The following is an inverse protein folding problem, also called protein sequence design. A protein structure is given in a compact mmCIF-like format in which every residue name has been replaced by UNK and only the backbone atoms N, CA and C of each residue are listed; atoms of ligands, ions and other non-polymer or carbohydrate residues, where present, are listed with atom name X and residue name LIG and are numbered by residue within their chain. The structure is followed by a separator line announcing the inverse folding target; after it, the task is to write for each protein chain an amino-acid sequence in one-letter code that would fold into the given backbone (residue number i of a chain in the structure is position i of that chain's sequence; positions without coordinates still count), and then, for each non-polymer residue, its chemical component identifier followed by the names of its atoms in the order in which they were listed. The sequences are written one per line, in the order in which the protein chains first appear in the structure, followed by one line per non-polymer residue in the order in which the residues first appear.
data_IF_965512508207
#
_entry.id   IF_965512508207
#
_cell.length_a   1.000
_cell.length_b   1.000
_cell.length_c   1.000
_cell.angle_alpha   90.00
_cell.angle_beta   90.00
_cell.angle_gamma   90.00
#
_symmetry.space_group_name_H-M   'P 1'
#
loop_
_entity.id
_entity.type
_entity.pdbx_description
1 polymer ?
#
# COMPACT_ATOMS: atom_id res chain seq x y z
N UNK A 1 -57.41 82.30 22.30
CA UNK A 1 -58.21 80.91 21.39
C UNK A 1 -56.77 80.69 20.45
N UNK A 2 -56.56 79.54 20.26
CA UNK A 2 -56.16 78.57 21.08
C UNK A 2 -54.91 78.04 21.05
N UNK A 3 -54.63 77.15 22.60
CA UNK A 3 -53.76 76.48 22.35
C UNK A 3 -53.64 74.79 22.68
N UNK A 4 -53.90 74.75 21.89
CA UNK A 4 -53.95 73.25 21.73
C UNK A 4 -53.79 72.26 20.24
N UNK A 5 -52.36 71.55 20.11
CA UNK A 5 -52.29 70.67 19.40
C UNK A 5 -50.67 70.58 19.14
N UNK A 6 -49.89 70.65 20.87
CA UNK A 6 -48.80 70.22 20.28
C UNK A 6 -48.04 69.12 21.41
N UNK A 7 -48.55 68.38 22.43
CA UNK A 7 -48.28 67.17 22.20
C UNK A 7 -48.65 65.69 22.10
N UNK A 8 -50.09 65.97 20.89
CA UNK A 8 -50.32 64.59 20.08
C UNK A 8 -49.17 64.42 19.20
N UNK A 9 -48.48 64.82 18.52
CA UNK A 9 -47.39 64.54 17.49
C UNK A 9 -46.28 64.41 18.19
N UNK A 10 -45.87 64.45 19.13
CA UNK A 10 -44.76 63.70 19.82
C UNK A 10 -44.93 62.24 20.27
N UNK A 11 -46.29 62.02 20.86
CA UNK A 11 -46.62 60.46 21.11
C UNK A 11 -46.35 59.54 19.80
N UNK A 12 -47.34 60.14 18.86
CA UNK A 12 -47.57 58.99 17.70
C UNK A 12 -45.37 59.09 16.81
N UNK A 13 -44.82 60.08 16.71
CA UNK A 13 -43.18 59.98 16.37
C UNK A 13 -42.66 59.01 17.33
N UNK A 14 -43.16 58.41 18.50
CA UNK A 14 -42.18 57.85 19.62
C UNK A 14 -42.48 56.34 18.79
N UNK A 15 -43.60 55.92 19.11
CA UNK A 15 -44.56 54.84 19.00
C UNK A 15 -43.85 53.85 17.24
N UNK A 16 -44.17 54.88 16.04
CA UNK A 16 -43.30 54.42 15.15
C UNK A 16 -41.95 54.43 15.14
N UNK A 17 -40.91 54.89 16.03
CA UNK A 17 -40.08 54.53 15.43
C UNK A 17 -39.23 53.34 16.61
N UNK A 18 -40.24 52.93 18.01
CA UNK A 18 -39.89 51.91 18.37
C UNK A 18 -40.30 49.96 17.66
N UNK A 19 -41.52 50.34 16.49
CA UNK A 19 -41.79 49.07 15.93
C UNK A 19 -40.72 49.24 14.47
N UNK A 20 -40.30 50.19 14.23
CA UNK A 20 -38.96 49.79 13.05
C UNK A 20 -37.59 49.34 13.69
N UNK A 21 -37.65 49.63 15.41
CA UNK A 21 -36.03 48.73 15.81
C UNK A 21 -35.89 47.72 15.58
N UNK A 22 -37.81 47.00 16.19
CA UNK A 22 -37.86 45.20 16.97
C UNK A 22 -37.99 45.27 15.05
N UNK A 23 -38.34 45.42 14.45
CA UNK A 23 -38.22 44.14 12.85
C UNK A 23 -36.76 44.43 12.48
N UNK A 24 -36.37 45.27 12.79
CA UNK A 24 -34.61 45.19 12.25
C UNK A 24 -34.14 44.26 12.91
N UNK A 25 -33.98 44.19 14.30
CA UNK A 25 -33.30 43.53 15.20
C UNK A 25 -34.09 41.76 14.80
N UNK A 26 -34.89 41.32 14.39
CA UNK A 26 -35.42 40.33 14.28
C UNK A 26 -34.88 39.28 12.92
N UNK A 27 -34.71 40.65 12.20
CA UNK A 27 -34.26 39.97 10.58
C UNK A 27 -32.60 39.67 10.65
N UNK A 28 -31.83 40.40 11.33
CA UNK A 28 -30.18 40.29 11.67
C UNK A 28 -29.65 38.93 12.55
N UNK A 29 -30.86 38.49 13.39
CA UNK A 29 -30.68 37.24 13.88
C UNK A 29 -30.77 35.79 13.03
N UNK A 30 -31.82 36.18 12.08
CA UNK A 30 -32.41 35.27 11.18
C UNK A 30 -30.74 35.16 10.35
N UNK A 31 -30.82 36.00 9.80
CA UNK A 31 -29.58 36.35 8.85
C UNK A 31 -27.96 35.46 9.17
N UNK A 32 -27.72 35.34 10.43
CA UNK A 32 -26.29 35.18 11.11
C UNK A 32 -26.61 33.55 11.00
N UNK A 33 -27.87 32.83 11.27
CA UNK A 33 -27.88 31.55 11.08
C UNK A 33 -27.70 30.92 9.78
N UNK A 34 -27.89 31.52 8.88
CA UNK A 34 -28.03 30.84 7.34
C UNK A 34 -26.20 30.65 6.98
N UNK A 35 -25.01 31.27 7.83
CA UNK A 35 -23.83 31.33 7.51
C UNK A 35 -23.33 30.26 8.06
N UNK A 36 -23.34 29.52 8.87
CA UNK A 36 -22.89 28.32 9.57
C UNK A 36 -22.84 26.76 8.54
N UNK A 37 -22.84 26.94 7.57
CA UNK A 37 -22.45 26.18 6.57
C UNK A 37 -21.17 25.40 7.25
N UNK A 38 -20.75 24.03 7.36
CA UNK A 38 -19.75 23.64 8.15
C UNK A 38 -18.52 23.73 6.61
N UNK A 39 -17.83 24.49 6.39
CA UNK A 39 -16.50 24.71 5.92
C UNK A 39 -16.76 22.97 5.31
N UNK A 40 -17.04 22.29 4.56
CA UNK A 40 -16.56 21.09 4.53
C UNK A 40 -15.13 20.69 3.84
N UNK A 41 -14.20 20.73 4.75
CA UNK A 41 -12.74 20.84 4.86
C UNK A 41 -12.11 19.91 3.44
N UNK A 42 -11.81 20.31 2.48
CA UNK A 42 -11.14 19.50 1.20
C UNK A 42 -10.69 18.51 1.82
N UNK A 43 -11.12 17.25 1.02
CA UNK A 43 -10.32 15.49 1.32
C UNK A 43 -8.67 16.54 1.32
N UNK A 44 -8.16 16.03 2.25
CA UNK A 44 -6.43 16.18 2.56
C UNK A 44 -6.07 15.41 1.08
N UNK A 45 -5.22 15.73 0.18
CA UNK A 45 -4.30 14.59 -0.90
C UNK A 45 -3.28 14.18 -0.19
N UNK A 46 -3.49 13.32 -0.27
CA UNK A 46 -2.41 11.97 -0.44
C UNK A 46 -2.05 11.26 -1.16
N UNK A 47 -0.66 11.18 -1.92
CA UNK A 47 -0.18 10.26 -3.20
C UNK A 47 0.62 9.35 -2.85
N UNK A 48 0.14 8.15 -2.97
CA UNK A 48 0.81 6.96 -3.09
C UNK A 48 1.48 6.08 -3.73
N UNK A 49 2.75 5.78 -3.90
CA UNK A 49 2.87 5.09 -5.14
C UNK A 49 2.77 3.78 -5.42
N UNK A 50 3.04 2.31 -5.94
CA UNK A 50 2.97 1.15 -5.98
C UNK A 50 3.75 0.94 -7.29
N UNK A 51 4.34 -0.45 -6.84
CA UNK A 51 5.48 -0.76 -8.48
C UNK A 51 5.15 -1.97 -9.25
N UNK A 52 3.88 -2.48 -8.89
CA UNK A 52 2.94 -3.24 -10.04
C UNK A 52 2.06 -3.67 -9.74
N UNK A 53 0.88 -4.22 -10.61
CA UNK A 53 -0.23 -4.36 -10.95
C UNK A 53 -0.68 -6.17 -10.34
N UNK A 54 0.33 -6.31 -9.50
CA UNK A 54 0.14 -7.67 -8.87
C UNK A 54 -0.58 -7.89 -7.71
N UNK A 55 -1.64 -6.61 -7.59
CA UNK A 55 -2.18 -7.03 -6.35
C UNK A 55 -1.44 -6.75 -5.28
N UNK A 56 -0.23 -7.83 -4.82
CA UNK A 56 0.64 -7.96 -3.72
C UNK A 56 0.53 -6.97 -2.84
N UNK A 57 0.94 -5.68 -3.55
CA UNK A 57 1.43 -4.45 -2.75
C UNK A 57 0.61 -3.30 -2.71
N UNK A 58 -0.29 -2.97 -3.44
CA UNK A 58 -1.21 -2.04 -3.77
C UNK A 58 -2.89 -2.91 -2.95
N UNK A 59 -2.98 -3.87 -3.09
CA UNK A 59 -4.04 -4.59 -2.63
C UNK A 59 -5.20 -3.33 -1.92
N UNK A 60 -4.49 -3.83 -0.78
CA UNK A 60 -5.74 -3.50 0.88
C UNK A 60 -5.46 -2.21 0.44
N UNK A 61 -4.31 -0.90 -0.01
CA UNK A 61 -4.38 0.21 -0.32
C UNK A 61 -5.65 0.58 -0.97
N UNK A 62 -6.16 0.09 -2.12
CA UNK A 62 -6.72 0.23 -3.34
C UNK A 62 -8.54 -0.20 -2.95
N UNK A 63 -7.91 -1.88 -2.11
CA UNK A 63 -9.17 -1.75 -1.87
C UNK A 63 -9.89 -0.63 -0.51
N UNK A 64 -9.16 -0.09 0.30
CA UNK A 64 -9.59 0.91 1.36
C UNK A 64 -9.96 2.10 0.08
N UNK A 65 -9.38 2.71 -0.88
CA UNK A 65 -9.88 3.82 -1.77
C UNK A 65 -10.82 3.51 -2.50
N UNK A 66 -11.25 2.22 -3.28
CA UNK A 66 -12.26 2.29 -3.56
C UNK A 66 -13.50 2.09 -2.83
N UNK A 67 -13.48 1.51 -1.76
CA UNK A 67 -14.62 1.07 -0.54
C UNK A 67 -14.89 2.49 0.30
N UNK A 68 -14.17 3.78 -0.06
CA UNK A 68 -13.84 4.96 0.11
C UNK A 68 -13.84 5.11 1.55
N UNK A 69 -12.79 4.07 2.27
CA UNK A 69 -12.51 4.11 3.77
C UNK A 69 -11.30 5.25 4.25
N UNK A 70 -10.67 5.71 2.96
CA UNK A 70 -10.05 6.66 2.93
C UNK A 70 -10.57 8.50 3.28
N UNK A 71 -11.85 8.38 1.88
CA UNK A 71 -12.79 9.40 1.95
C UNK A 71 -13.65 9.88 3.19
N UNK A 72 -13.94 8.39 3.93
CA UNK A 72 -14.38 8.78 5.72
C UNK A 72 -13.35 9.15 6.84
N UNK A 73 -12.14 9.50 5.98
CA UNK A 73 -11.01 9.86 7.10
C UNK A 73 -11.04 11.09 6.55
N UNK A 74 -11.66 12.35 5.72
CA UNK A 74 -11.03 13.11 5.09
C UNK A 74 -9.76 12.91 4.01
N UNK A 75 -9.52 11.77 3.46
CA UNK A 75 -8.71 12.11 3.40
C UNK A 75 -8.71 11.71 1.15
N UNK A 76 -8.10 12.31 0.54
CA UNK A 76 -8.37 12.14 -0.72
C UNK A 76 -7.28 11.42 -1.62
N UNK A 77 -6.75 10.07 -1.68
CA UNK A 77 -5.76 8.71 -1.59
C UNK A 77 -5.65 9.01 -3.10
N UNK A 78 -5.04 9.49 -3.87
CA UNK A 78 -4.44 9.20 -5.39
C UNK A 78 -3.38 7.77 -5.16
N UNK A 79 -3.70 6.99 -6.00
CA UNK A 79 -2.97 5.60 -6.11
C UNK A 79 -1.89 5.95 -7.83
N UNK A 80 -0.63 6.08 -7.58
CA UNK A 80 0.09 6.31 -8.67
C UNK A 80 0.79 5.12 -8.91
N UNK A 81 1.31 4.45 -10.08
CA UNK A 81 1.56 3.16 -10.88
C UNK A 81 3.14 3.56 -10.99
N UNK A 82 4.40 3.70 -10.19
CA UNK A 82 5.58 4.25 -10.36
C UNK A 82 6.65 2.42 -10.22
N UNK A 83 7.05 2.65 -12.21
CA UNK A 83 7.65 1.28 -12.15
C UNK A 83 9.24 1.14 -11.95
N UNK A 84 9.49 1.08 -11.24
CA UNK A 84 11.31 1.05 -10.55
C UNK A 84 11.41 1.17 -9.62
N UNK A 85 12.93 0.50 -8.73
CA UNK A 85 12.36 1.09 -7.36
C UNK A 85 13.24 2.72 -7.02
N UNK A 86 14.06 2.79 -8.23
CA UNK A 86 15.10 3.80 -7.68
C UNK A 86 13.92 5.14 -7.95
N UNK A 87 13.29 5.18 -9.09
CA UNK A 87 12.69 6.24 -9.51
C UNK A 87 11.25 6.58 -8.39
N UNK A 88 11.11 5.56 -7.97
CA UNK A 88 9.95 6.01 -6.68
C UNK A 88 10.78 6.12 -5.85
N UNK A 89 11.62 5.89 -5.15
CA UNK A 89 12.62 6.24 -4.32
C UNK A 89 13.06 7.65 -4.60
N UNK A 90 13.41 8.12 -5.46
CA UNK A 90 13.55 9.41 -5.86
C UNK A 90 12.19 9.91 -6.22
N UNK A 91 10.87 10.27 -6.37
CA UNK A 91 9.81 10.73 -6.69
C UNK A 91 9.38 10.57 -5.11
N UNK A 92 10.13 9.63 -4.14
CA UNK A 92 9.19 9.93 -2.55
C UNK A 92 9.98 11.01 -2.08
N UNK A 93 11.53 11.22 -2.35
CA UNK A 93 12.34 11.98 -1.66
C UNK A 93 12.06 13.39 -1.98
N UNK A 94 11.72 13.61 -3.76
CA UNK A 94 11.22 15.07 -4.05
C UNK A 94 9.87 15.09 -4.06
N UNK A 95 9.05 14.81 -3.06
CA UNK A 95 7.43 15.20 -2.14
C UNK A 95 6.64 14.71 -3.69
N UNK A 96 7.03 13.93 -4.87
CA UNK A 96 6.09 13.62 -5.87
C UNK A 96 4.80 12.49 -5.42
N UNK A 97 5.75 12.18 -4.43
CA UNK A 97 4.28 10.93 -3.93
C UNK A 97 5.06 11.14 -2.15
N UNK A 98 3.95 10.25 -1.48
CA UNK A 98 3.74 11.11 0.02
C UNK A 98 4.55 9.73 0.68
N UNK A 99 3.71 8.66 -0.28
CA UNK A 99 3.78 7.12 0.70
C UNK A 99 4.34 6.33 -0.91
N UNK A 100 5.22 5.07 -0.90
CA UNK A 100 5.30 4.05 -1.76
C UNK A 100 5.44 2.76 -1.39
N UNK A 101 4.49 1.88 -1.86
CA UNK A 101 4.51 0.41 -1.62
C UNK A 101 5.05 -0.04 -2.78
N UNK A 102 6.18 -1.35 -1.75
CA UNK A 102 6.93 -2.05 -2.36
C UNK A 102 7.55 -2.79 -2.08
N UNK A 103 8.41 -4.32 -1.96
CA UNK A 103 9.30 -4.48 -1.47
C UNK A 103 10.30 -4.33 -1.37
N UNK A 104 11.12 -4.35 0.18
CA UNK A 104 11.64 -3.34 0.47
C UNK A 104 13.13 -2.94 0.21
N UNK A 105 13.55 -3.51 -1.22
CA UNK A 105 14.73 -3.75 -2.00
C UNK A 105 15.64 -2.48 -2.03
N UNK A 106 15.08 -1.62 -2.83
CA UNK A 106 15.35 -0.09 -3.14
C UNK A 106 15.32 0.96 -1.72
N UNK A 107 14.42 0.60 -0.94
CA UNK A 107 14.45 1.47 0.12
C UNK A 107 15.52 0.98 1.05
N UNK A 108 15.79 -0.23 1.40
CA UNK A 108 16.97 -0.76 2.18
C UNK A 108 18.26 -0.46 1.52
N UNK A 109 18.68 -0.35 0.51
CA UNK A 109 19.54 0.02 -0.59
C UNK A 109 19.90 1.33 -0.50
N UNK A 110 18.84 2.28 -0.54
CA UNK A 110 19.21 3.92 -0.96
C UNK A 110 19.02 3.98 1.08
N UNK A 111 18.64 3.54 2.39
CA UNK A 111 18.95 3.19 3.49
C UNK A 111 20.65 3.20 4.06
N UNK A 112 20.90 1.60 3.44
CA UNK A 112 22.37 1.26 3.42
C UNK A 112 23.27 2.89 2.96
N UNK A 113 23.14 3.52 1.86
CA UNK A 113 23.60 4.37 1.59
C UNK A 113 23.42 6.10 2.20
N UNK A 114 22.71 6.61 3.33
CA UNK A 114 22.52 7.25 4.28
C UNK A 114 21.55 8.12 3.72
N UNK A 115 20.48 7.60 2.86
CA UNK A 115 18.91 7.81 2.78
C UNK A 115 18.00 7.77 4.02
N UNK A 116 17.72 9.23 4.12
CA UNK A 116 16.53 8.90 5.61
C UNK A 116 15.01 8.20 5.07
N UNK A 117 14.72 6.88 5.27
CA UNK A 117 13.60 6.37 4.94
C UNK A 117 12.74 5.71 6.44
N UNK A 118 11.47 5.36 6.11
CA UNK A 118 11.14 4.69 7.25
C UNK A 118 9.70 3.31 6.62
N UNK A 119 9.91 2.31 7.48
CA UNK A 119 8.72 1.62 7.23
C UNK A 119 7.78 2.10 8.20
N UNK A 120 6.42 2.12 7.63
CA UNK A 120 5.41 1.94 8.88
C UNK A 120 4.28 1.04 9.08
N UNK A 121 4.59 -0.33 8.40
CA UNK A 121 4.58 -1.31 8.94
C UNK A 121 4.63 -2.67 7.78
N UNK A 122 4.61 -3.56 8.37
CA UNK A 122 4.37 -5.27 7.07
C UNK A 122 3.27 -5.37 6.10
N UNK A 123 3.85 -5.86 4.75
CA UNK A 123 2.79 -6.25 4.11
C UNK A 123 2.58 -7.60 4.19
N UNK A 124 3.58 -7.73 3.97
CA UNK A 124 3.99 -9.73 3.99
C UNK A 124 5.43 -10.15 4.50
N UNK A 125 5.47 -11.22 5.60
CA UNK A 125 6.46 -11.29 6.54
C UNK A 125 7.88 -12.52 5.79
N UNK A 126 6.50 -13.12 4.76
CA UNK A 126 7.23 -14.43 3.98
C UNK A 126 7.64 -14.70 2.97
N UNK A 127 8.64 -14.88 1.97
CA UNK A 127 8.53 -15.32 0.42
C UNK A 127 7.27 -15.96 0.15
N UNK A 128 6.67 -15.01 -0.87
CA UNK A 128 5.76 -15.25 -2.05
C UNK A 128 6.19 -15.55 -3.30
N UNK A 129 6.70 -16.13 -3.31
CA UNK A 129 7.65 -16.60 -5.03
C UNK A 129 7.80 -18.04 -4.49
N UNK A 130 7.89 -18.70 -6.30
CA UNK A 130 8.19 -20.06 -6.44
C UNK A 130 8.55 -19.90 -7.84
N UNK A 131 9.82 -21.05 -8.14
CA UNK A 131 10.13 -21.20 -8.96
C UNK A 131 9.02 -22.00 -10.05
N UNK A 132 8.99 -21.36 -11.53
CA UNK A 132 7.87 -21.76 -12.41
C UNK A 132 8.68 -22.11 -13.35
N UNK A 133 8.38 -23.33 -14.03
CA UNK A 133 9.55 -24.26 -15.08
C UNK A 133 8.07 -24.81 -16.30
N UNK A 134 8.77 -24.59 -17.22
CA UNK A 134 8.61 -25.70 -18.31
C UNK A 134 8.50 -26.70 -18.09
N UNK A 135 7.19 -27.67 -18.54
CA UNK A 135 6.33 -28.67 -17.81
C UNK A 135 7.53 -30.06 -17.98
N UNK A 136 8.24 -30.02 -18.69
CA UNK A 136 9.67 -30.92 -18.87
C UNK A 136 10.89 -30.84 -17.81
N UNK A 137 11.06 -29.46 -17.07
CA UNK A 137 12.00 -29.41 -16.18
C UNK A 137 11.01 -29.63 -14.98
N UNK A 138 11.60 -31.02 -13.76
CA UNK A 138 10.37 -31.82 -12.94
C UNK A 138 11.31 -31.37 -11.69
N UNK A 139 12.74 -30.43 -11.73
CA UNK A 139 13.54 -30.58 -10.63
C UNK A 139 14.20 -29.60 -10.64
N UNK A 140 14.77 -29.07 -9.65
CA UNK A 140 15.94 -28.19 -9.40
C UNK A 140 17.80 -28.03 -10.08
N UNK A 141 17.44 -29.04 -10.36
CA UNK A 141 19.06 -30.02 -10.39
C UNK A 141 19.21 -29.34 -12.20
N UNK A 142 17.78 -29.59 -12.53
CA UNK A 142 17.60 -29.72 -14.46
C UNK A 142 17.70 -28.15 -14.74
N UNK A 143 17.50 -27.35 -13.70
CA UNK A 143 17.67 -25.55 -14.24
C UNK A 143 19.59 -25.46 -14.89
N UNK A 144 20.27 -26.01 -14.07
CA UNK A 144 21.67 -25.92 -14.10
C UNK A 144 21.71 -26.00 -16.04
N UNK A 145 22.11 -24.78 -16.60
CA UNK A 145 22.25 -24.69 -18.20
C UNK A 145 21.48 -23.87 -18.71
N UNK A 146 20.35 -23.72 -17.74
CA UNK A 146 18.94 -22.92 -18.57
C UNK A 146 18.88 -21.52 -17.90
N UNK A 147 17.97 -20.72 -19.38
CA UNK A 147 17.72 -19.71 -19.33
C UNK A 147 16.53 -19.69 -18.22
N UNK A 148 17.11 -18.76 -16.98
CA UNK A 148 16.00 -18.17 -16.19
C UNK A 148 15.33 -16.42 -16.70
N UNK A 149 13.88 -16.42 -16.69
CA UNK A 149 14.14 -14.68 -16.73
C UNK A 149 13.40 -13.94 -15.39
N UNK A 150 14.02 -12.89 -15.46
CA UNK A 150 13.61 -11.83 -14.50
C UNK A 150 13.07 -11.06 -14.75
N UNK A 151 12.61 -9.96 -13.71
CA UNK A 151 11.83 -8.37 -14.27
C UNK A 151 12.74 -7.96 -14.87
N UNK A 152 14.51 -7.72 -13.70
CA UNK A 152 15.10 -6.30 -14.25
C UNK A 152 16.16 -6.87 -13.41
N UNK A 153 17.35 -6.82 -13.95
CA UNK A 153 18.74 -6.69 -12.79
C UNK A 153 18.56 -5.70 -11.65
N UNK A 154 18.64 -5.96 -10.32
CA UNK A 154 18.70 -4.75 -9.12
C UNK A 154 17.07 -4.95 -8.43
N UNK A 155 16.51 -5.68 -9.40
CA UNK A 155 15.12 -5.55 -8.95
C UNK A 155 14.56 -7.06 -7.89
N UNK A 156 13.87 -7.29 -7.23
CA UNK A 156 13.02 -8.71 -6.12
C UNK A 156 13.27 -9.62 -7.19
N UNK A 157 13.09 -9.90 -8.88
CA UNK A 157 12.82 -11.14 -9.16
C UNK A 157 14.48 -11.77 -9.59
N UNK A 158 15.20 -10.73 -9.42
CA UNK A 158 16.63 -11.64 -9.61
C UNK A 158 17.28 -11.59 -8.17
N UNK A 159 16.74 -11.04 -7.29
CA UNK A 159 17.28 -11.43 -5.45
C UNK A 159 16.80 -12.67 -5.41
N UNK A 160 15.60 -12.88 -5.66
CA UNK A 160 14.48 -14.12 -5.54
C UNK A 160 15.42 -15.30 -6.28
N UNK A 161 15.65 -14.91 -7.51
CA UNK A 161 16.41 -16.25 -8.36
C UNK A 161 17.67 -16.74 -7.80
N UNK A 162 18.73 -15.83 -7.61
CA UNK A 162 19.64 -15.63 -6.79
C UNK A 162 19.54 -16.41 -5.49
N UNK A 163 18.64 -16.03 -4.47
CA UNK A 163 18.47 -16.45 -3.47
C UNK A 163 17.92 -17.81 -3.18
N UNK A 164 16.98 -18.27 -4.18
CA UNK A 164 16.34 -19.79 -4.15
C UNK A 164 17.46 -20.90 -4.62
N UNK A 165 18.35 -20.10 -5.88
CA UNK A 165 18.83 -20.85 -6.14
C UNK A 165 20.32 -21.18 -5.18
N UNK A 166 20.91 -20.18 -4.32
CA UNK A 166 21.71 -20.62 -3.49
C UNK A 166 20.73 -21.77 -2.59
N UNK A 167 19.92 -21.49 -2.26
CA UNK A 167 19.16 -22.50 -1.44
C UNK A 167 19.31 -24.07 -2.10
N UNK A 168 18.98 -24.03 -3.37
CA UNK A 168 19.48 -25.67 -3.90
C UNK A 168 20.55 -26.01 -4.37
N UNK A 169 21.54 -24.84 -3.86
CA UNK A 169 23.03 -25.44 -4.30
C UNK A 169 23.38 -25.48 -5.79
N UNK A 170 22.76 -24.12 -6.24
CA UNK A 170 23.44 -23.82 -7.53
C UNK A 170 23.74 -22.18 -7.61
N UNK A 171 25.09 -21.84 -7.92
CA UNK A 171 25.51 -20.49 -8.28
C UNK A 171 24.81 -19.74 -9.26
N UNK A 172 23.71 -18.99 -9.04
CA UNK A 172 23.26 -17.86 -9.75
C UNK A 172 24.16 -17.46 -11.29
N UNK A 173 24.96 -17.21 -10.87
CA UNK A 173 26.01 -16.41 -11.74
C UNK A 173 27.03 -17.77 -12.70
N UNK A 174 26.90 -19.05 -12.52
CA UNK A 174 27.80 -19.51 -12.89
C UNK A 174 26.94 -21.07 -13.90
N UNK A 175 25.62 -21.15 -13.15
CA UNK A 175 25.33 -22.50 -13.38
C UNK A 175 24.07 -21.83 -14.29
N UNK A 176 23.37 -21.05 -14.52
CA UNK A 176 22.43 -20.83 -15.03
C UNK A 176 22.88 -19.22 -15.65
N UNK A 177 21.74 -18.80 -16.88
CA UNK A 177 21.75 -18.04 -17.73
C UNK A 177 20.96 -16.81 -17.17
N UNK A 178 20.64 -15.90 -16.56
CA UNK A 178 20.07 -14.89 -16.35
C UNK A 178 19.30 -14.03 -17.07
N UNK A 179 18.04 -13.87 -17.48
CA UNK A 179 18.04 -13.09 -18.76
C UNK A 179 16.86 -12.13 -18.52
N UNK A 180 16.28 -10.66 -18.51
CA UNK A 180 15.99 -9.53 -18.46
C UNK A 180 14.64 -9.84 -18.93
N UNK A 181 13.72 -9.74 -19.14
CA UNK A 181 12.61 -10.21 -19.83
C UNK A 181 11.44 -9.38 -19.57
N UNK A 182 11.28 -8.45 -18.56
CA UNK A 182 10.66 -7.58 -18.03
C UNK A 182 9.17 -7.94 -17.26
N UNK A 183 7.91 -7.28 -17.25
CA UNK A 183 7.20 -7.75 -16.44
C UNK A 183 6.28 -9.37 -17.22
N UNK A 184 6.82 -9.34 -18.57
CA UNK A 184 5.77 -10.85 -19.35
C UNK A 184 6.66 -11.80 -19.43
N UNK A 185 7.16 -11.80 -17.99
CA UNK A 185 8.09 -13.23 -17.58
C UNK A 185 6.95 -14.75 -18.05
N UNK A 186 6.03 -14.72 -17.66
CA UNK A 186 5.26 -15.74 -17.75
C UNK A 186 4.57 -16.28 -19.51
N UNK A 187 4.75 -14.92 -20.23
CA UNK A 187 4.76 -14.87 -22.00
C UNK A 187 5.90 -15.36 -22.30
N UNK A 188 7.04 -15.32 -21.76
CA UNK A 188 8.35 -15.41 -21.97
C UNK A 188 8.46 -16.85 -21.73
N UNK A 189 8.27 -17.14 -20.93
CA UNK A 189 8.36 -18.74 -20.50
C UNK A 189 7.15 -19.46 -21.65
N UNK A 190 6.12 -19.37 -21.45
CA UNK A 190 5.02 -19.88 -22.31
C UNK A 190 5.72 -19.97 -23.90
N UNK A 191 6.52 -18.96 -24.29
CA UNK A 191 7.13 -18.69 -25.88
C UNK A 191 8.10 -20.04 -25.96
N UNK A 192 8.68 -20.05 -24.74
CA UNK A 192 10.33 -21.14 -24.90
C UNK A 192 11.38 -20.30 -25.00
N UNK A 193 10.90 -18.69 -24.87
CA UNK A 193 11.93 -17.50 -24.70
C UNK A 193 13.16 -17.75 -23.52
N UNK A 194 12.40 -18.06 -22.44
CA UNK A 194 13.18 -18.76 -21.28
C UNK A 194 12.92 -20.10 -20.84
N UNK A 195 13.45 -20.79 -19.98
CA UNK A 195 13.40 -22.36 -19.38
C UNK A 195 12.44 -22.23 -18.28
N UNK A 196 13.00 -21.23 -17.11
CA UNK A 196 12.40 -21.19 -15.64
C UNK A 196 12.18 -19.43 -15.88
N UNK A 197 11.21 -19.24 -14.34
CA UNK A 197 11.34 -17.89 -13.60
C UNK A 197 11.27 -17.83 -12.57
N UNK A 198 10.87 -17.06 -11.51
CA UNK A 198 10.16 -16.68 -10.56
C UNK A 198 9.12 -15.80 -10.46
N UNK A 199 7.45 -16.26 -10.03
CA UNK A 199 6.72 -15.48 -10.34
C UNK A 199 6.05 -15.63 -8.56
N UNK A 200 5.49 -14.44 -8.45
CA UNK A 200 4.35 -14.67 -6.93
C UNK A 200 3.20 -15.68 -7.24
N UNK A 201 2.80 -15.62 -5.91
CA UNK A 201 1.78 -17.19 -5.85
C UNK A 201 0.94 -17.22 -6.24
N UNK A 202 0.05 -15.88 -6.67
CA UNK A 202 -1.02 -15.68 -7.74
C UNK A 202 -0.89 -16.55 -8.73
N UNK A 203 0.33 -15.94 -9.86
CA UNK A 203 0.92 -15.72 -11.18
C UNK A 203 1.68 -17.25 -10.73
N UNK A 204 1.99 -17.98 -10.21
CA UNK A 204 2.27 -19.07 -9.89
C UNK A 204 0.89 -20.00 -10.06
N UNK A 205 0.33 -20.11 -9.42
CA UNK A 205 -0.85 -20.52 -9.46
C UNK A 205 -1.60 -20.46 -10.49
N UNK A 206 -1.72 -19.71 -11.42
CA UNK A 206 -2.38 -19.58 -12.79
C UNK A 206 -1.17 -20.23 -13.85
N UNK A 207 0.16 -20.38 -13.75
CA UNK A 207 0.91 -20.86 -14.33
C UNK A 207 0.45 -22.33 -14.28
N UNK A 208 0.80 -23.13 -12.99
CA UNK A 208 0.05 -24.28 -12.55
C UNK A 208 -0.81 -24.78 -13.44
N UNK A 209 -2.42 -23.96 -13.54
CA UNK A 209 -3.61 -24.16 -14.05
C UNK A 209 -3.34 -24.59 -15.88
N UNK A 210 -2.50 -23.68 -15.86
CA UNK A 210 -1.70 -24.23 -17.27
C UNK A 210 -0.86 -24.75 -17.69
N UNK A 211 -0.55 -25.73 -17.14
CA UNK A 211 0.28 -26.95 -17.45
C UNK A 211 1.38 -26.69 -17.09
N UNK A 212 1.92 -25.37 -16.75
CA UNK A 212 3.34 -25.14 -16.42
C UNK A 212 3.84 -25.88 -14.76
N UNK A 213 5.36 -25.98 -14.45
CA UNK A 213 5.39 -27.03 -13.84
C UNK A 213 5.48 -25.58 -12.10
N UNK A 214 5.48 -25.94 -11.54
CA UNK A 214 6.25 -25.06 -10.27
C UNK A 214 6.57 -26.19 -8.99
N UNK A 215 7.77 -25.82 -8.79
CA UNK A 215 8.77 -26.22 -8.02
C UNK A 215 8.87 -26.05 -6.50
N UNK A 216 8.05 -27.03 -6.09
CA UNK A 216 8.19 -26.49 -4.26
C UNK A 216 9.12 -25.62 -3.75
N UNK A 217 9.09 -25.12 -2.74
CA UNK A 217 10.13 -24.35 -2.51
C UNK A 217 9.99 -24.03 -1.02
N UNK A 218 10.42 -24.58 0.17
CA UNK A 218 10.08 -23.67 1.51
C UNK A 218 9.52 -22.62 2.04
N UNK A 219 8.82 -22.54 2.54
CA UNK A 219 8.05 -21.45 2.95
C UNK A 219 9.52 -20.20 3.82
N UNK A 220 9.81 -19.58 3.26
CA UNK A 220 11.09 -18.56 3.77
C UNK A 220 10.50 -17.33 4.68
N UNK A 221 11.01 -16.79 5.91
CA UNK A 221 10.85 -15.62 6.17
C UNK A 221 11.39 -14.76 5.20
N UNK A 222 10.99 -13.71 4.78
CA UNK A 222 11.24 -12.50 3.98
C UNK A 222 10.27 -11.36 4.62
N UNK A 223 10.71 -10.36 4.37
CA UNK A 223 10.29 -9.03 4.79
C UNK A 223 9.60 -8.76 2.97
N UNK A 224 8.85 -8.47 2.75
CA UNK A 224 8.52 -9.06 1.12
C UNK A 224 7.49 -7.57 0.55
N UNK A 225 6.84 -7.09 1.31
CA UNK A 225 5.77 -5.72 1.12
C UNK A 225 6.25 -4.88 2.11
N UNK A 226 5.73 -3.73 1.86
CA UNK A 226 5.58 -2.84 2.93
C UNK A 226 5.11 -1.37 2.39
N UNK A 227 4.86 -0.17 3.59
CA UNK A 227 4.55 1.17 2.78
C UNK A 227 6.04 1.81 3.55
N UNK A 228 6.69 2.86 2.49
CA UNK A 228 8.20 3.58 2.69
C UNK A 228 7.35 5.15 2.59
N UNK A 229 8.36 5.69 3.73
CA UNK A 229 7.72 7.17 3.55
C UNK A 229 9.34 8.01 4.12
N UNK A 230 9.46 9.05 4.68
CA UNK A 230 10.34 9.56 4.71
C UNK A 230 9.88 10.01 6.12
N UNK A 231 11.09 10.31 7.30
CA UNK A 231 11.05 10.75 8.52
C UNK A 231 10.54 11.90 8.61
N UNK A 232 10.81 12.78 7.71
CA UNK A 232 10.47 14.32 7.37
C UNK A 232 9.20 14.25 7.48
N UNK A 233 8.07 13.96 6.30
CA UNK A 233 6.93 13.83 6.02
C UNK A 233 6.10 13.03 7.56
N UNK A 234 6.40 12.06 7.62
CA UNK A 234 5.47 11.66 9.21
C UNK A 234 5.54 12.94 10.35
N UNK A 235 6.72 13.43 10.42
CA UNK A 235 7.13 14.32 11.16
C UNK A 235 6.08 15.78 11.10
N UNK A 236 5.86 16.17 10.20
CA UNK A 236 5.34 17.08 9.26
C UNK A 236 3.55 16.87 9.14
N UNK A 237 3.04 15.70 8.95
CA UNK A 237 1.89 15.26 8.46
C UNK A 237 1.48 13.83 9.42
N UNK A 238 1.61 14.28 10.89
CA UNK A 238 1.36 13.02 11.87
C UNK A 238 -0.27 12.90 11.71
N UNK A 239 -0.97 13.88 11.56
CA UNK A 239 -2.51 13.74 11.57
C UNK A 239 -2.78 12.84 10.15
N UNK A 240 -2.50 13.28 9.20
CA UNK A 240 -2.49 12.30 7.85
C UNK A 240 -1.64 11.05 8.04
N UNK A 241 -1.12 10.73 8.14
CA UNK A 241 -0.81 9.64 8.65
C UNK A 241 -1.33 9.02 9.61
N UNK A 242 -1.61 9.43 10.59
CA UNK A 242 -3.24 8.55 11.48
C UNK A 242 -4.17 8.32 11.23
N UNK A 243 -4.57 8.99 10.48
CA UNK A 243 -5.77 9.16 9.16
C UNK A 243 -5.58 7.91 8.25
N UNK A 244 -4.59 7.93 7.71
CA UNK A 244 -3.84 6.99 6.27
C UNK A 244 -4.20 5.73 7.36
N UNK A 245 -2.96 5.28 8.14
CA UNK A 245 -3.38 4.00 9.01
C UNK A 245 -4.66 3.84 9.50
N UNK A 246 -5.72 4.48 9.72
CA UNK A 246 -7.00 4.35 9.90
C UNK A 246 -7.42 3.72 8.75
N UNK A 247 -7.57 4.23 8.33
CA UNK A 247 -8.23 4.04 6.74
C UNK A 247 -7.60 2.66 6.00
N UNK A 248 -6.43 2.29 6.16
CA UNK A 248 -5.63 1.20 5.83
C UNK A 248 -6.19 -0.17 6.57
N UNK A 249 -6.38 -0.01 7.85
CA UNK A 249 -7.25 -0.71 9.21
C UNK A 249 -8.16 -0.92 8.32
N UNK A 250 -8.97 -0.46 8.55
CA UNK A 250 -10.34 -0.18 8.21
C UNK A 250 -10.16 -1.01 6.79
N UNK A 251 -9.47 -1.05 5.38
CA UNK A 251 -9.14 -1.43 4.60
C UNK A 251 -8.56 -3.38 4.38
N UNK A 252 -7.78 -3.14 5.96
CA UNK A 252 -7.37 -4.90 5.91
C UNK A 252 -8.75 -5.44 6.46
N UNK A 253 -9.54 -5.22 7.03
CA UNK A 253 -10.49 -5.42 7.68
C UNK A 253 -11.90 -5.57 6.40
N UNK A 254 -11.83 -5.12 5.74
CA UNK A 254 -12.56 -4.97 4.36
C UNK A 254 -12.28 -6.04 3.42
N UNK A 255 -10.88 -6.81 3.59
CA UNK A 255 -10.78 -7.62 2.70
C UNK A 255 -10.86 -8.95 3.33
N UNK A 256 -10.77 -9.00 4.36
CA UNK A 256 -10.94 -10.40 5.23
C UNK A 256 -11.58 -10.86 5.60
N UNK A 257 -12.96 -9.91 5.32
CA UNK A 257 -14.38 -9.53 5.43
C UNK A 257 -15.58 -9.75 4.66
N UNK A 258 -15.26 -9.51 3.58
CA UNK A 258 -15.61 -9.25 2.31
C UNK A 258 -15.07 -9.29 0.95
N UNK A 259 -15.07 -10.62 0.92
CA UNK A 259 -14.52 -11.68 -0.21
C UNK A 259 -14.82 -11.39 -1.54
N UNK A 260 -16.57 -10.83 -2.02
CA UNK A 260 -17.03 -10.64 -3.21
C UNK A 260 -16.76 -9.13 -3.84
N UNK A 261 -16.48 -8.89 -2.68
CA UNK A 261 -16.52 -6.52 -2.81
C UNK A 261 -14.57 -6.46 -3.58
N UNK A 262 -14.01 -7.73 -2.77
CA UNK A 262 -12.65 -7.30 -2.37
C UNK A 262 -12.09 -7.88 -3.75
N UNK A 263 -12.71 -9.26 -4.61
CA UNK A 263 -12.27 -9.31 -5.86
C UNK A 263 -12.70 -8.22 -6.79
N UNK A 264 -13.42 -7.64 -6.63
CA UNK A 264 -14.68 -7.11 -7.50
C UNK A 264 -13.38 -5.78 -7.68
N UNK A 265 -12.58 -5.00 -6.62
CA UNK A 265 -11.71 -4.13 -6.67
C UNK A 265 -10.10 -5.11 -7.05
N UNK A 266 -9.98 -5.86 -6.62
CA UNK A 266 -8.77 -7.00 -7.52
C UNK A 266 -8.89 -6.66 -8.54
N UNK A 267 -10.00 -6.76 -9.65
CA UNK A 267 -10.12 -6.98 -10.69
C UNK A 267 -10.04 -5.76 -11.79
N UNK A 268 -10.60 -4.77 -10.63
CA UNK A 268 -10.23 -3.33 -11.36
C UNK A 268 -8.37 -2.65 -11.70
N UNK A 269 -8.20 -3.21 -10.36
CA UNK A 269 -6.19 -3.29 -10.30
C UNK A 269 -5.60 -3.93 -10.73
N UNK A 270 -6.06 -5.40 -11.20
CA UNK A 270 -5.22 -6.35 -12.33
C UNK A 270 -5.77 -5.81 -13.54
N UNK A 271 -6.67 -5.31 -13.89
CA UNK A 271 -7.17 -4.77 -15.32
C UNK A 271 -7.92 -6.44 -16.34
N UNK A 272 -7.98 -7.02 -15.33
CA UNK A 272 -8.47 -8.77 -15.61
C UNK A 272 -10.01 -8.76 -15.22
N UNK A 273 -10.79 -9.81 -15.98
CA UNK A 273 -11.83 -9.85 -16.65
C UNK A 273 -11.76 -11.89 -15.85
N UNK A 274 -10.54 -12.17 -15.77
CA UNK A 274 -10.34 -13.34 -15.88
C UNK A 274 -10.50 -13.79 -14.05
N UNK A 275 -11.99 -14.87 -14.12
CA UNK A 275 -12.39 -14.56 -12.55
C UNK A 275 -11.43 -15.49 -11.86
N UNK A 276 -10.76 -16.66 -12.17
CA UNK A 276 -9.49 -17.52 -11.87
C UNK A 276 -8.53 -16.77 -11.43
N UNK A 277 -7.61 -15.55 -12.02
CA UNK A 277 -6.90 -15.31 -11.92
C UNK A 277 -6.95 -14.09 -11.07
N UNK A 278 -8.09 -13.77 -10.57
CA UNK A 278 -9.15 -12.69 -9.27
C UNK A 278 -9.13 -13.97 -8.59
N UNK A 279 -9.29 -14.66 -8.25
CA UNK A 279 -9.55 -15.89 -7.43
C UNK A 279 -8.33 -15.91 -6.57
N UNK A 280 -7.83 -16.34 -7.53
CA UNK A 280 -6.13 -16.46 -7.11
C UNK A 280 -5.36 -15.80 -6.40
N UNK A 281 -5.85 -14.29 -7.31
CA UNK A 281 -5.07 -12.70 -6.33
C UNK A 281 -5.41 -12.88 -4.48
N UNK A 282 -6.79 -12.69 -4.65
CA UNK A 282 -7.95 -13.11 -3.50
C UNK A 282 -7.17 -13.86 -2.48
N UNK A 283 -6.95 -15.03 -2.85
CA UNK A 283 -7.28 -16.00 -1.64
C UNK A 283 -5.45 -16.46 -1.51
N UNK A 284 -4.22 -16.67 -2.15
CA UNK A 284 -3.28 -16.14 -2.00
C UNK A 284 -2.46 -14.94 -1.92
N UNK A 285 -3.41 -14.04 -1.38
CA UNK A 285 -3.26 -12.80 -0.94
C UNK A 285 -2.17 -12.58 0.42
N UNK A 286 -1.27 -11.73 0.47
CA UNK A 286 -0.30 -12.21 1.76
C UNK A 286 -0.99 -11.71 2.86
N UNK A 287 -1.87 -10.75 3.01
CA UNK A 287 -2.58 -10.45 3.99
C UNK A 287 -3.40 -11.73 4.58
N UNK A 288 -3.86 -12.55 4.14
CA UNK A 288 -4.32 -13.53 5.17
C UNK A 288 -3.58 -14.29 5.55
N UNK A 289 -2.20 -14.58 5.51
CA UNK A 289 -1.14 -14.91 6.42
C UNK A 289 -0.75 -13.68 7.16
N UNK A 290 -0.89 -12.02 6.82
CA UNK A 290 -0.58 -11.59 7.72
C UNK A 290 -1.45 -10.82 9.03
N UNK A 291 -2.77 -11.52 8.59
CA UNK A 291 -4.19 -11.50 9.74
C UNK A 291 -4.38 -10.38 9.57
N UNK A 292 -4.98 -9.87 11.18
CA UNK A 292 -5.67 -8.18 10.87
C UNK A 292 -4.26 -6.99 11.47
N UNK A 293 -3.09 -7.78 11.73
CA UNK A 293 -2.37 -6.34 12.71
C UNK A 293 -0.82 -6.94 11.76
N UNK A 294 -1.06 -5.77 10.40
CA UNK A 294 0.20 -5.64 9.62
C UNK A 294 1.87 -5.61 10.80
N UNK A 295 1.89 -6.41 11.45
CA UNK A 295 3.68 -6.21 12.08
C UNK A 295 4.05 -6.54 11.81
N UNK A 296 5.95 -6.06 10.66
CA UNK A 296 6.84 -6.76 10.81
C UNK A 296 7.77 -7.73 11.81
N UNK A 297 7.33 -8.77 11.00
CA UNK A 297 8.36 -9.75 11.90
C UNK A 297 10.07 -9.73 11.53
N UNK A 298 10.47 -9.60 12.83
CA UNK A 298 11.94 -8.96 13.08
C UNK A 298 12.43 -9.91 12.18
N UNK A 299 12.52 -11.26 12.35
CA UNK A 299 13.73 -12.63 11.53
C UNK A 299 13.48 -12.47 10.32
N UNK A 300 11.84 -12.11 9.75
CA UNK A 300 12.03 -12.11 8.52
C UNK A 300 12.55 -10.90 7.62
N UNK A 301 12.83 -9.50 8.71
CA UNK A 301 13.69 -8.31 8.15
C UNK A 301 15.07 -9.14 7.89
N UNK A 302 15.61 -9.65 9.24
CA UNK A 302 17.03 -9.81 9.35
C UNK A 302 17.51 -10.64 7.99
N UNK A 303 16.53 -11.87 7.42
CA UNK A 303 16.38 -13.09 6.44
C UNK A 303 16.70 -11.98 5.10
N UNK A 304 15.97 -10.85 5.27
CA UNK A 304 16.07 -9.96 4.27
C UNK A 304 16.85 -9.33 3.73
N UNK A 305 17.59 -8.27 4.80
CA UNK A 305 19.23 -7.74 4.99
C UNK A 305 20.00 -8.65 4.32
N UNK A 306 20.21 -10.19 5.28
CA UNK A 306 21.29 -10.81 5.05
C UNK A 306 21.37 -11.46 3.57
N UNK A 307 20.42 -11.58 2.82
CA UNK A 307 20.13 -12.24 1.39
C UNK A 307 20.77 -10.83 1.19
N UNK A 308 20.23 -10.12 1.23
CA UNK A 308 20.88 -8.57 0.29
C UNK A 308 22.11 -7.95 0.63
N UNK A 309 22.20 -8.88 1.90
CA UNK A 309 23.76 -8.01 1.95
C UNK A 309 25.03 -9.17 1.18
N UNK A 310 24.99 -10.57 1.10
CA UNK A 310 25.80 -11.21 0.24
C UNK A 310 26.39 -10.56 -0.79
N UNK A 311 25.53 -9.53 -1.37
CA UNK A 311 25.44 -8.75 -2.90
C UNK A 311 26.29 -7.09 -2.22
N UNK A 312 25.90 -6.97 -1.47
CA UNK A 312 25.60 -5.53 -1.10
C UNK A 312 25.83 -5.06 0.36
N UNK A 313 27.41 -5.41 0.58
CA UNK A 313 27.80 -5.30 2.28
C UNK A 313 27.23 -4.28 3.03
N UNK A 314 26.93 -2.79 2.69
CA UNK A 314 26.25 -2.26 3.20
C UNK A 314 25.00 -2.23 4.40
N UNK A 315 24.32 -2.76 3.14
CA UNK A 315 23.02 -3.44 3.96
C UNK A 315 23.36 -4.34 5.10
N UNK A 316 23.88 -4.69 5.28
CA UNK A 316 24.28 -5.53 6.42
C UNK A 316 24.34 -4.78 7.75
N UNK A 317 24.63 -3.58 7.66
CA UNK A 317 24.59 -2.56 8.28
C UNK A 317 23.66 -1.75 9.17
N UNK A 318 22.92 -2.10 8.45
CA UNK A 318 21.42 -1.77 8.76
C UNK A 318 20.69 -2.51 10.09
N UNK A 319 20.30 -1.68 11.19
CA UNK A 319 19.73 -2.57 12.08
C UNK A 319 17.87 -2.61 11.90
N UNK A 320 18.14 -3.67 11.92
CA UNK A 320 16.34 -4.10 11.53
C UNK A 320 14.90 -2.99 12.64
N UNK A 321 15.20 -2.50 13.73
CA UNK A 321 14.66 -1.96 14.76
C UNK A 321 14.56 -0.77 14.23
N UNK A 322 15.62 -0.07 14.11
CA UNK A 322 15.67 1.18 13.53
C UNK A 322 15.21 1.83 11.71
N UNK A 323 14.70 0.28 11.42
CA UNK A 323 13.96 0.86 10.26
C UNK A 323 12.45 1.20 9.57
N UNK A 324 11.93 0.86 10.92
CA UNK A 324 10.59 1.23 10.98
C UNK A 324 10.34 2.28 12.54
N UNK A 325 8.70 2.93 11.76
CA UNK A 325 8.29 3.74 12.52
C UNK A 325 6.75 2.67 13.12
N UNK A 326 6.30 1.84 13.68
CA UNK A 326 5.39 1.78 14.27
C UNK A 326 4.42 2.07 14.65
N UNK A 327 4.85 3.73 15.62
CA UNK A 327 3.96 4.50 16.44
C UNK A 327 2.24 4.43 15.75
N UNK A 328 2.13 4.59 15.16
CA UNK A 328 1.05 4.56 14.54
C UNK A 328 -0.01 3.25 14.80
N UNK A 329 0.66 2.32 14.49
CA UNK A 329 -0.13 0.67 14.26
C UNK A 329 -0.20 0.31 15.85
N UNK A 330 1.17 0.45 16.44
CA UNK A 330 0.99 0.38 18.01
C UNK A 330 0.13 0.95 18.79
N UNK A 331 -0.54 2.60 18.00
CA UNK A 331 -1.55 3.10 19.05
C UNK A 331 -2.81 2.74 18.90
N UNK A 332 -3.16 2.43 17.19
CA UNK A 332 -4.36 1.66 17.01
C UNK A 332 -4.45 0.18 17.65
N UNK A 333 -3.65 -0.56 17.98
CA UNK A 333 -3.34 -1.94 18.76
C UNK A 333 -3.47 -1.36 20.03
N UNK A 334 -3.14 -0.79 20.54
CA UNK A 334 -2.84 -0.62 22.24
C UNK A 334 -4.24 0.00 22.73
N UNK A 335 -4.77 0.62 21.54
CA UNK A 335 -6.27 1.28 22.15
C UNK A 335 -7.45 0.32 21.67
N UNK A 336 -7.23 -1.01 21.62
CA UNK A 336 -8.15 -1.85 21.15
C UNK A 336 -8.67 -1.71 19.66
N UNK A 337 -8.43 -0.06 19.23
CA UNK A 337 -9.03 -0.14 17.53
C UNK A 337 -9.31 -1.21 16.92
N UNK A 338 -8.06 -1.88 16.70
CA UNK A 338 -7.81 -2.72 15.46
C UNK A 338 -8.96 -4.41 16.19
N UNK A 339 -9.35 -4.35 17.09
CA UNK A 339 -9.85 -5.56 17.85
C UNK A 339 -11.44 -5.43 17.30
N UNK A 340 -11.42 -3.67 18.05
CA UNK A 340 -13.10 -3.36 17.63
C UNK A 340 -13.52 -3.56 16.32
N UNK A 341 -12.77 -3.11 15.31
CA UNK A 341 -13.18 -3.37 14.10
C UNK A 341 -13.92 -4.85 13.53
N UNK A 342 -13.65 -5.59 14.21
CA UNK A 342 -14.16 -6.92 14.17
C UNK A 342 -14.84 -8.07 15.46
N UNK A 343 -15.37 -6.35 16.18
CA UNK A 343 -16.41 -7.07 16.63
C UNK A 343 -17.50 -6.46 16.20
N UNK A 344 -18.55 -7.63 16.28
CA UNK A 344 -19.98 -7.05 15.59
C UNK A 344 -20.28 -7.94 14.47
N UNK A 345 -20.12 -9.00 14.11
CA UNK A 345 -20.46 -9.79 12.97
C UNK A 345 -21.24 -11.39 14.13
#
# INVERSE_FOLDING_TARGET
MSRTNRKDRRARVSELWVRRWSDLAGTSLILSILFATPLASAAEKLRVSYASVTGNTAGITYIAQRAGLFEKQGLDVEIILITGGPASISALLNGDVDLDMRAPISALQAMAHGVKLTFLLSQSNTLEYNVVTRPEIKDFKQLKGKKVGIIRFGGISELMVRYLFQKIGLDADKDIAIIQVGQARFVALEKGAIDATVLASAESAFAKRNGFRVLDMPTLPFFGSTIVTTPLLVAKRTDVMTRFMRGYLDGVRFFLNDKEKSMQYLADLLRTKDRDMIELAYTNHPQHAMGRKPYPDMAAVRATIDVMGVREAAVKKLKPEELFNLSYLTKFDQSGFIDQLYQGK
#
